data_IF_001672414210
#
_entry.id   IF_001672414210
#
_cell.length_a   1.000
_cell.length_b   1.000
_cell.length_c   1.000
_cell.angle_alpha   90.00
_cell.angle_beta   90.00
_cell.angle_gamma   90.00
#
_symmetry.space_group_name_H-M   'P 1'
#
loop_
_entity.id
_entity.type
_entity.pdbx_description
1 polymer ?
#
# COMPACT_ATOMS: atom_id res chain seq x y z
N UNK A 1 26.83 3.95 -12.28
CA UNK A 1 27.65 5.22 -11.83
C UNK A 1 26.15 5.40 -11.36
N UNK A 2 26.54 6.12 -10.14
CA UNK A 2 25.16 6.49 -8.95
C UNK A 2 25.03 7.73 -9.50
N UNK A 3 23.75 8.11 -9.46
CA UNK A 3 23.05 9.25 -9.80
C UNK A 3 23.65 10.17 -9.12
N UNK A 4 23.93 11.46 -9.30
CA UNK A 4 24.31 12.73 -8.06
C UNK A 4 23.09 12.61 -7.45
N UNK A 5 23.36 13.04 -6.04
CA UNK A 5 22.44 13.25 -5.18
C UNK A 5 21.70 14.84 -5.55
N UNK A 6 20.08 14.65 -5.27
CA UNK A 6 18.93 15.38 -5.41
C UNK A 6 18.16 16.30 -4.99
N UNK A 7 17.53 17.09 -4.32
CA UNK A 7 16.71 17.25 -3.67
C UNK A 7 15.67 16.85 -4.25
N UNK A 8 14.82 16.65 -2.86
CA UNK A 8 13.17 15.83 -3.75
C UNK A 8 11.83 16.35 -2.78
N UNK A 9 10.68 16.01 -3.82
CA UNK A 9 9.38 16.37 -3.23
C UNK A 9 8.48 14.81 -3.65
N UNK A 10 8.18 14.61 -2.19
CA UNK A 10 7.11 13.51 -2.50
C UNK A 10 5.46 13.91 -2.34
N UNK A 11 5.22 13.64 -3.23
CA UNK A 11 3.78 14.19 -3.56
C UNK A 11 2.98 13.24 -3.11
N UNK A 12 1.45 12.99 -2.51
CA UNK A 12 0.34 11.86 -2.06
C UNK A 12 -0.62 12.67 -1.77
N UNK A 13 -1.56 12.93 -2.57
CA UNK A 13 -2.57 13.48 -2.29
C UNK A 13 -3.95 13.06 -2.49
N UNK A 14 -3.60 11.29 -2.41
CA UNK A 14 -5.27 10.62 -2.39
C UNK A 14 -5.56 10.73 -0.68
N UNK A 15 -6.39 11.34 -0.52
CA UNK A 15 -6.92 11.03 1.09
C UNK A 15 -7.02 9.59 1.94
N UNK A 16 -7.46 8.85 1.21
CA UNK A 16 -7.51 7.63 1.25
C UNK A 16 -5.86 6.56 1.67
N UNK A 17 -4.39 7.82 1.51
CA UNK A 17 -3.73 7.10 2.04
C UNK A 17 -2.75 7.96 2.88
N UNK A 18 -2.90 7.79 4.56
CA UNK A 18 -1.92 8.32 5.73
C UNK A 18 -0.39 8.27 5.06
N UNK A 19 0.52 8.69 4.94
CA UNK A 19 1.67 8.88 4.64
C UNK A 19 1.98 8.75 5.71
N UNK A 20 2.06 8.81 7.08
CA UNK A 20 2.54 8.34 8.27
C UNK A 20 1.76 7.69 8.90
N UNK A 21 1.05 6.66 8.19
CA UNK A 21 -0.53 5.93 8.91
C UNK A 21 0.13 4.57 8.93
N UNK A 22 -0.25 3.72 8.71
CA UNK A 22 -0.34 1.75 9.27
C UNK A 22 -0.89 1.02 8.16
N UNK A 23 -1.42 1.73 7.11
CA UNK A 23 -2.17 0.91 6.01
C UNK A 23 -0.63 0.16 5.52
N UNK A 24 -0.89 -0.71 4.06
CA UNK A 24 0.16 -0.99 3.60
C UNK A 24 1.04 0.19 2.34
N UNK A 25 -0.36 0.75 1.95
CA UNK A 25 -0.08 2.28 1.26
C UNK A 25 0.72 3.36 1.95
N UNK A 26 0.58 3.38 3.17
CA UNK A 26 1.68 4.04 3.87
C UNK A 26 3.10 3.49 4.52
N UNK A 27 3.30 2.41 4.47
CA UNK A 27 4.23 1.37 4.47
C UNK A 27 4.99 1.75 3.65
N UNK A 28 4.67 1.37 2.41
CA UNK A 28 5.24 2.00 1.22
C UNK A 28 5.09 3.50 0.84
N UNK A 29 4.71 4.39 0.96
CA UNK A 29 4.84 5.47 1.34
C UNK A 29 6.20 6.15 1.98
N UNK A 30 6.40 5.29 3.15
CA UNK A 30 7.52 5.61 3.85
C UNK A 30 8.72 5.02 3.39
N UNK A 31 8.26 4.07 2.82
CA UNK A 31 9.78 2.82 1.96
C UNK A 31 10.46 4.19 0.70
N UNK A 32 9.22 4.79 0.13
CA UNK A 32 9.75 5.27 -1.20
C UNK A 32 10.35 6.81 -0.33
N UNK A 33 9.79 7.01 0.30
CA UNK A 33 10.32 8.16 1.50
C UNK A 33 11.75 8.29 2.04
N UNK A 34 12.16 7.05 2.64
CA UNK A 34 13.47 6.69 3.21
C UNK A 34 14.01 6.18 1.83
N UNK A 35 14.05 6.29 0.66
CA UNK A 35 15.13 5.77 -0.56
C UNK A 35 15.52 7.46 -0.57
N UNK A 36 14.16 8.28 -0.93
CA UNK A 36 14.51 9.64 -1.38
C UNK A 36 15.56 10.56 -0.44
N UNK A 37 15.24 10.33 1.03
CA UNK A 37 15.73 10.72 1.98
C UNK A 37 17.77 9.80 1.99
N UNK A 38 17.68 8.77 1.66
CA UNK A 38 18.69 7.85 1.93
C UNK A 38 19.86 8.44 0.19
N UNK A 39 19.15 9.15 -0.84
CA UNK A 39 19.53 9.73 -2.21
C UNK A 39 19.76 11.03 -2.18
N UNK A 40 19.53 11.64 -1.27
CA UNK A 40 19.23 13.50 -1.14
C UNK A 40 20.42 13.45 -0.85
N UNK A 41 21.95 12.48 -0.58
CA UNK A 41 22.71 13.18 0.26
C UNK A 41 23.28 14.14 1.10
N UNK A 42 21.83 14.20 1.76
CA UNK A 42 21.79 15.42 3.27
C UNK A 42 21.01 16.59 2.68
N UNK A 43 20.47 16.93 1.13
CA UNK A 43 19.79 17.83 0.31
C UNK A 43 18.17 17.85 1.37
N UNK A 44 17.24 18.68 0.62
CA UNK A 44 16.24 18.66 1.22
C UNK A 44 15.06 17.76 0.80
N UNK A 45 14.56 17.22 1.47
CA UNK A 45 13.14 16.53 1.19
C UNK A 45 11.83 16.39 1.75
N UNK A 46 10.99 17.44 0.86
CA UNK A 46 10.01 17.30 1.39
C UNK A 46 8.77 16.52 1.05
N UNK A 47 7.78 16.41 2.01
CA UNK A 47 6.71 15.15 1.77
C UNK A 47 5.43 16.39 1.67
N UNK A 48 4.68 16.35 0.71
CA UNK A 48 3.34 17.14 0.29
C UNK A 48 2.29 15.93 0.17
N UNK A 49 1.12 15.96 1.64
CA UNK A 49 0.55 15.40 1.73
C UNK A 49 -1.09 15.79 1.57
N UNK A 50 -1.68 14.77 1.88
CA UNK A 50 -3.59 15.26 1.65
C UNK A 50 -3.97 14.96 3.37
N UNK A 51 -2.97 14.13 3.82
CA UNK A 51 -2.86 13.67 5.50
C UNK A 51 -1.77 12.55 5.69
N UNK A 52 -1.33 13.15 6.76
CA UNK A 52 -0.12 11.79 7.78
C UNK A 52 -0.40 11.06 8.26
N UNK A 53 -1.87 11.28 9.15
CA UNK A 53 -2.40 10.04 9.62
C UNK A 53 -1.53 9.51 11.44
N UNK A 54 -0.42 10.02 11.80
CA UNK A 54 0.57 9.76 12.82
C UNK A 54 2.05 10.30 12.37
N UNK A 55 2.25 10.53 14.01
CA UNK A 55 3.66 10.86 13.55
C UNK A 55 5.18 10.24 12.50
N UNK A 56 5.87 11.00 12.47
CA UNK A 56 6.79 10.89 11.56
C UNK A 56 7.44 9.55 11.96
N UNK A 57 7.57 8.42 11.25
CA UNK A 57 8.35 7.22 11.37
C UNK A 57 9.38 7.22 11.51
N UNK A 58 10.11 6.16 12.26
CA UNK A 58 12.06 6.41 11.90
C UNK A 58 12.37 5.88 10.79
N UNK A 59 13.70 7.11 11.18
CA UNK A 59 14.45 7.64 9.79
C UNK A 59 13.95 8.58 9.06
N UNK A 60 12.74 9.25 9.32
CA UNK A 60 11.67 10.38 8.52
C UNK A 60 12.33 11.78 9.00
N UNK A 61 12.34 11.67 10.21
CA UNK A 61 12.08 12.98 11.02
C UNK A 61 13.08 14.41 10.63
N UNK A 62 13.85 14.04 9.37
CA UNK A 62 14.20 15.14 8.97
C UNK A 62 13.84 16.09 7.54
N UNK A 63 13.07 14.86 6.82
CA UNK A 63 11.67 15.58 5.63
C UNK A 63 11.13 16.65 6.47
N UNK A 64 10.75 17.88 5.73
CA UNK A 64 9.85 19.17 5.98
C UNK A 64 8.51 18.34 5.03
N UNK A 65 7.42 18.18 6.26
CA UNK A 65 6.20 17.91 5.86
C UNK A 65 5.48 19.27 5.66
N UNK A 66 4.55 19.03 4.57
CA UNK A 66 3.27 19.63 4.24
C UNK A 66 2.37 19.03 4.11
N UNK A 67 0.96 19.57 4.75
CA UNK A 67 0.01 18.70 5.39
C UNK A 67 -1.25 19.23 4.85
N UNK A 68 -1.80 18.93 3.87
CA UNK A 68 -2.68 20.02 2.71
C UNK A 68 -4.10 19.67 3.48
N UNK A 69 -4.42 19.23 4.45
CA UNK A 69 -5.55 18.86 5.18
C UNK A 69 -6.37 18.04 3.84
N UNK A 70 -7.04 16.64 4.55
CA UNK A 70 -8.20 15.73 3.96
C UNK A 70 -9.48 16.94 3.43
N UNK A 71 -9.97 17.33 2.12
CA UNK A 71 -10.62 17.50 1.93
C UNK A 71 -12.13 16.84 2.74
N UNK A 72 -13.34 17.44 3.39
CA UNK A 72 -14.38 17.71 3.50
C UNK A 72 -15.53 17.99 2.47
N UNK A 73 -16.53 16.92 2.18
CA UNK A 73 -17.67 17.31 1.08
C UNK A 73 -19.01 16.24 1.34
N UNK A 74 -19.86 17.42 1.25
CA UNK A 74 -21.09 16.96 1.41
C UNK A 74 -21.65 16.25 0.13
N UNK A 75 -20.97 15.12 -0.02
CA UNK A 75 -21.68 14.29 -1.35
C UNK A 75 -20.34 13.93 -2.13
N UNK A 76 -21.12 13.19 -3.35
CA UNK A 76 -19.57 12.59 -4.43
C UNK A 76 -19.48 13.50 -5.06
N UNK A 77 -20.05 14.22 -5.67
CA UNK A 77 -19.86 15.67 -6.95
C UNK A 77 -18.82 17.10 -6.20
N UNK A 78 -19.47 16.94 -5.03
CA UNK A 78 -18.76 17.42 -4.43
C UNK A 78 -16.98 17.40 -3.58
N UNK A 79 -17.00 16.21 -3.66
CA UNK A 79 -15.62 15.44 -2.90
C UNK A 79 -14.73 15.73 -4.68
N UNK A 80 -15.67 15.16 -5.70
CA UNK A 80 -14.62 15.24 -6.80
C UNK A 80 -14.07 16.57 -7.02
N UNK A 81 -14.79 17.66 -6.99
CA UNK A 81 -14.14 19.03 -6.72
C UNK A 81 -13.77 19.33 -5.75
N UNK A 82 -13.38 18.92 -4.77
CA UNK A 82 -12.69 19.18 -3.40
C UNK A 82 -11.45 18.16 -3.66
N UNK A 83 -10.99 17.48 -4.74
CA UNK A 83 -9.91 16.27 -4.59
C UNK A 83 -9.09 16.81 -5.81
N UNK A 84 -9.95 18.08 -7.14
CA UNK A 84 -9.42 18.56 -7.90
C UNK A 84 -8.96 19.99 -7.53
N UNK A 85 -9.67 20.36 -6.21
CA UNK A 85 -8.69 22.01 -5.80
C UNK A 85 -7.95 21.82 -4.82
N UNK A 86 -7.74 20.37 -4.31
CA UNK A 86 -6.81 20.12 -3.41
C UNK A 86 -5.34 19.83 -4.55
N UNK A 87 -5.20 19.18 -5.66
CA UNK A 87 -4.68 19.26 -6.34
C UNK A 87 -4.10 20.57 -7.00
N UNK A 88 -5.35 21.43 -7.31
CA UNK A 88 -4.34 22.62 -7.33
C UNK A 88 -3.81 24.03 -6.29
N UNK A 89 -4.18 23.22 -4.85
CA UNK A 89 -3.45 24.19 -3.57
C UNK A 89 -1.87 23.32 -4.15
N UNK A 90 -2.23 21.64 -4.27
CA UNK A 90 -0.57 21.30 -4.00
C UNK A 90 -0.03 21.55 -4.98
N UNK A 91 -0.45 22.02 -6.19
CA UNK A 91 0.79 22.19 -7.54
C UNK A 91 0.60 23.66 -7.30
N UNK A 92 0.50 24.35 -6.73
CA UNK A 92 1.15 25.62 -6.63
C UNK A 92 2.52 25.75 -5.32
N UNK A 93 2.14 24.97 -4.07
CA UNK A 93 2.83 24.40 -3.34
C UNK A 93 4.41 23.89 -3.84
N UNK A 94 3.91 22.76 -5.06
CA UNK A 94 5.27 22.36 -5.26
C UNK A 94 5.85 22.84 -6.34
N UNK A 95 5.14 23.50 -7.31
CA UNK A 95 6.04 25.29 -7.95
C UNK A 95 6.76 25.39 -7.43
N UNK A 96 6.68 26.59 -5.96
CA UNK A 96 7.52 26.80 -4.97
C UNK A 96 8.55 26.53 -4.55
N UNK A 97 8.33 25.04 -4.15
CA UNK A 97 9.47 24.29 -3.81
C UNK A 97 10.12 23.85 -4.76
N UNK A 98 9.85 23.62 -5.64
CA UNK A 98 10.70 23.38 -6.69
C UNK A 98 11.52 24.34 -7.34
N UNK A 99 11.35 25.70 -7.50
CA UNK A 99 11.92 27.08 -7.42
C UNK A 99 13.14 27.21 -6.45
N UNK A 100 12.46 26.70 -5.51
CA UNK A 100 13.11 27.00 -4.39
C UNK A 100 14.40 25.86 -3.90
N UNK A 101 14.44 24.74 -4.64
CA UNK A 101 15.08 23.78 -4.33
C UNK A 101 16.28 24.02 -5.62
N UNK A 102 15.55 24.52 -6.96
CA UNK A 102 16.91 24.63 -7.81
C UNK A 102 17.40 25.51 -7.59
N UNK A 103 17.58 26.82 -6.99
CA UNK A 103 18.77 27.64 -6.11
C UNK A 103 19.55 26.84 -5.29
N UNK A 104 19.52 25.94 -4.86
CA UNK A 104 20.49 25.08 -3.98
C UNK A 104 21.66 24.63 -5.22
N UNK A 105 21.20 24.68 -6.60
CA UNK A 105 22.32 24.29 -7.45
C UNK A 105 22.80 22.80 -7.58
N UNK A 106 22.08 22.19 -7.07
CA UNK A 106 22.46 20.32 -6.80
C UNK A 106 21.73 19.77 -7.97
N UNK A 107 21.56 20.34 -9.15
CA UNK A 107 20.56 19.60 -10.02
C UNK A 107 19.09 20.09 -9.94
N UNK A 108 18.37 19.97 -10.76
CA UNK A 108 16.84 19.46 -10.86
C UNK A 108 16.70 19.07 -9.95
N UNK A 109 15.50 19.71 -8.82
CA UNK A 109 14.85 18.64 -8.05
C UNK A 109 13.66 17.78 -8.54
N UNK A 110 13.83 16.15 -7.64
CA UNK A 110 12.53 14.93 -8.07
C UNK A 110 11.70 15.33 -7.74
N UNK A 111 10.67 15.38 -8.58
CA UNK A 111 9.11 15.14 -7.96
C UNK A 111 8.89 14.11 -7.76
N UNK A 112 8.68 12.71 -6.92
CA UNK A 112 7.87 11.83 -7.02
C UNK A 112 6.50 12.14 -6.57
N UNK A 113 5.73 11.95 -7.83
CA UNK A 113 3.93 11.78 -7.34
C UNK A 113 3.57 10.37 -7.47
N UNK A 114 2.91 9.62 -6.22
CA UNK A 114 2.15 8.71 -6.10
C UNK A 114 0.44 9.35 -7.24
N UNK A 115 0.25 8.52 -7.77
CA UNK A 115 -1.04 8.38 -8.26
C UNK A 115 -2.45 8.84 -7.84
N UNK A 116 -3.21 9.52 -8.09
CA UNK A 116 -4.07 9.52 -7.49
C UNK A 116 -5.35 10.83 -8.65
N UNK A 117 -6.87 9.81 -8.32
CA UNK A 117 -7.15 9.97 -9.15
C UNK A 117 -7.28 11.30 -9.93
N UNK A 118 -7.73 12.68 -9.01
CA UNK A 118 -7.84 13.77 -9.53
C UNK A 118 -6.77 14.73 -9.35
N UNK A 119 -5.30 14.10 -9.57
CA UNK A 119 -4.10 14.79 -9.40
C UNK A 119 -3.21 14.68 -10.27
N UNK A 120 -3.22 15.33 -11.64
CA UNK A 120 -2.43 15.84 -12.72
C UNK A 120 -1.52 17.50 -12.45
N UNK A 121 -2.36 18.21 -12.41
CA UNK A 121 -1.56 19.88 -12.70
C UNK A 121 -0.17 19.89 -11.37
N UNK A 122 -0.42 19.18 -10.36
CA UNK A 122 0.72 19.12 -9.34
C UNK A 122 2.32 18.57 -10.49
N UNK A 123 1.70 17.70 -11.05
CA UNK A 123 2.65 16.98 -11.79
C UNK A 123 3.00 17.81 -12.59
N UNK A 124 2.38 18.64 -13.49
CA UNK A 124 2.61 19.19 -14.94
C UNK A 124 3.10 20.05 -14.29
N UNK A 125 3.26 21.01 -13.06
CA UNK A 125 3.21 22.54 -12.76
C UNK A 125 4.91 22.06 -12.28
N UNK A 126 5.10 21.34 -11.84
CA UNK A 126 6.42 20.95 -11.44
C UNK A 126 7.54 20.91 -12.50
N UNK A 127 6.80 19.70 -13.66
CA UNK A 127 7.34 19.92 -14.66
C UNK A 127 7.83 21.30 -15.22
N UNK A 128 6.80 21.63 -15.52
CA UNK A 128 7.12 23.47 -16.02
C UNK A 128 7.85 23.99 -15.60
N UNK A 129 8.13 23.87 -14.07
CA UNK A 129 8.68 24.54 -12.88
C UNK A 129 10.37 24.24 -13.13
N UNK A 130 11.11 22.68 -13.76
CA UNK A 130 12.05 22.30 -13.90
C UNK A 130 12.37 21.23 -13.66
N UNK A 131 11.46 20.26 -12.35
CA UNK A 131 11.47 19.29 -12.20
C UNK A 131 11.70 17.97 -12.75
N UNK A 132 12.76 16.80 -12.51
CA UNK A 132 12.27 15.63 -13.02
C UNK A 132 10.92 15.13 -12.35
N UNK A 133 10.26 14.93 -12.77
CA UNK A 133 9.00 14.26 -12.68
C UNK A 133 8.56 12.84 -12.77
N UNK A 134 8.57 11.52 -11.46
CA UNK A 134 7.97 10.29 -11.40
C UNK A 134 6.78 10.38 -11.06
N UNK A 135 5.80 9.82 -12.16
CA UNK A 135 4.76 8.87 -11.63
C UNK A 135 4.47 7.49 -11.14
N UNK A 136 3.84 7.60 -9.70
CA UNK A 136 3.78 5.89 -9.28
C UNK A 136 2.31 5.56 -9.80
N UNK A 137 2.28 4.91 -11.09
CA UNK A 137 1.02 4.64 -10.79
C UNK A 137 0.72 3.01 -10.12
N UNK A 138 0.23 3.20 -9.06
CA UNK A 138 0.04 2.51 -7.96
C UNK A 138 -1.19 1.08 -8.30
N UNK A 139 -2.28 1.58 -9.11
CA UNK A 139 -3.63 0.77 -9.20
C UNK A 139 -4.02 1.44 -10.26
N UNK A 140 -5.80 0.90 -11.09
CA UNK A 140 -6.22 1.36 -11.92
C UNK A 140 -7.43 1.81 -11.43
N UNK A 141 -6.95 3.29 -10.64
CA UNK A 141 -7.79 4.06 -9.69
C UNK A 141 -9.00 4.48 -10.39
N UNK A 142 -9.09 4.68 -11.99
CA UNK A 142 -10.97 5.11 -12.55
C UNK A 142 -11.67 3.57 -12.60
N UNK A 143 -11.04 2.53 -12.59
CA UNK A 143 -11.81 1.04 -12.65
C UNK A 143 -12.10 1.18 -11.53
N UNK A 144 -11.55 1.15 -9.90
CA UNK A 144 -11.77 0.54 -9.23
C UNK A 144 -12.37 1.42 -8.22
N UNK A 145 -12.35 2.85 -8.69
CA UNK A 145 -13.53 3.95 -7.98
C UNK A 145 -15.01 3.32 -9.00
N UNK A 146 -14.81 3.35 -10.55
CA UNK A 146 -15.91 2.96 -10.99
C UNK A 146 -17.13 1.95 -10.24
N UNK A 147 -15.80 0.32 -9.90
CA UNK A 147 -16.45 -0.45 -9.78
C UNK A 147 -16.90 -0.73 -8.03
N UNK A 148 -15.89 0.04 -7.12
CA UNK A 148 -16.31 -0.05 -5.95
C UNK A 148 -16.62 1.10 -4.95
N UNK A 149 -16.96 2.10 -5.59
CA UNK A 149 -17.26 3.52 -5.21
C UNK A 149 -17.98 4.11 -6.70
N UNK A 150 -18.57 6.07 -5.52
CA UNK A 150 -19.60 6.67 -6.77
C UNK A 150 -18.25 7.01 -7.37
N UNK A 151 -18.17 7.24 -9.04
CA UNK A 151 -17.73 8.15 -9.59
C UNK A 151 -18.40 8.93 -11.05
N UNK A 152 -18.92 9.82 -10.43
CA UNK A 152 -20.26 11.02 -11.48
C UNK A 152 -19.07 11.49 -12.68
N UNK A 153 -17.91 11.73 -13.07
CA UNK A 153 -17.12 12.61 -13.59
C UNK A 153 -15.74 11.53 -14.24
N UNK A 154 -16.70 9.99 -14.99
CA UNK A 154 -15.54 9.21 -15.00
C UNK A 154 -14.61 9.84 -16.59
N UNK A 155 -14.94 10.66 -17.45
CA UNK A 155 -14.34 11.15 -18.18
C UNK A 155 -12.97 12.44 -17.67
N UNK A 156 -13.52 13.26 -16.80
CA UNK A 156 -12.80 13.98 -16.05
C UNK A 156 -11.69 13.37 -15.60
N UNK A 157 -12.02 12.02 -14.79
CA UNK A 157 -10.94 11.09 -14.29
C UNK A 157 -10.21 10.52 -15.42
N UNK A 158 -10.88 10.12 -15.93
CA UNK A 158 -9.70 9.86 -17.47
C UNK A 158 -9.00 10.82 -17.55
N UNK A 159 -9.45 11.96 -18.40
CA UNK A 159 -8.44 12.98 -18.84
C UNK A 159 -7.63 13.14 -17.88
N UNK A 160 -7.71 13.39 -16.49
CA UNK A 160 -6.53 13.84 -16.15
C UNK A 160 -5.54 12.96 -15.32
N UNK A 161 -6.09 11.51 -15.49
CA UNK A 161 -5.06 10.49 -15.35
C UNK A 161 -3.76 10.29 -16.57
N UNK A 162 -5.03 10.52 -17.63
CA UNK A 162 -4.06 10.54 -18.80
C UNK A 162 -2.81 11.88 -18.94
N UNK A 163 -3.23 12.64 -18.48
CA UNK A 163 -2.51 14.46 -18.14
C UNK A 163 -1.43 13.82 -17.22
N UNK A 164 -1.64 13.68 -15.98
CA UNK A 164 -0.72 12.99 -15.21
C UNK A 164 0.23 12.08 -15.97
N UNK A 165 -0.13 10.93 -16.72
CA UNK A 165 0.71 9.65 -16.81
C UNK A 165 1.79 10.45 -17.77
N UNK A 166 1.35 11.07 -18.96
CA UNK A 166 1.80 12.17 -19.94
C UNK A 166 3.21 13.03 -19.34
N UNK A 167 2.88 14.27 -18.27
CA UNK A 167 3.51 15.25 -17.58
C UNK A 167 4.59 14.05 -16.64
N UNK A 168 4.53 12.92 -16.73
CA UNK A 168 5.51 12.00 -16.30
C UNK A 168 7.03 12.00 -16.63
N UNK A 169 8.39 12.35 -16.63
CA UNK A 169 9.77 12.03 -17.15
C UNK A 169 9.70 10.59 -16.99
N UNK A 170 8.91 9.73 -16.17
CA UNK A 170 9.32 8.08 -15.79
C UNK A 170 7.73 7.97 -15.14
N UNK A 171 6.84 7.49 -15.72
CA UNK A 171 5.64 6.71 -15.71
C UNK A 171 6.04 5.51 -14.88
N UNK A 172 5.86 5.00 -13.54
CA UNK A 172 6.05 3.66 -13.11
C UNK A 172 5.05 2.81 -12.43
N UNK A 173 4.95 1.71 -12.73
CA UNK A 173 4.06 1.30 -12.39
C UNK A 173 3.95 -0.55 -11.64
N UNK A 174 3.18 -0.47 -10.89
CA UNK A 174 3.91 -1.55 -9.50
C UNK A 174 3.50 -2.57 -10.16
N UNK A 175 2.97 -3.56 -10.76
CA UNK A 175 3.18 -4.65 -11.82
C UNK A 175 2.53 -4.55 -13.18
N UNK A 176 2.98 -5.69 -14.01
CA UNK A 176 2.78 -5.64 -15.19
C UNK A 176 1.11 -5.68 -15.71
N UNK A 177 0.42 -5.87 -14.51
CA UNK A 177 -1.55 -5.57 -15.27
C UNK A 177 -1.19 -4.08 -15.32
N UNK A 178 -0.87 -3.52 -14.02
CA UNK A 178 -1.07 -2.15 -13.96
C UNK A 178 -0.47 -1.50 -15.18
N UNK A 179 0.64 -1.64 -15.33
CA UNK A 179 1.59 -1.07 -16.45
C UNK A 179 0.70 -0.88 -18.28
N UNK A 180 0.13 -2.48 -18.25
CA UNK A 180 -0.40 -2.94 -19.44
C UNK A 180 -2.39 -1.60 -19.39
N UNK A 181 -2.51 -1.66 -18.11
CA UNK A 181 -3.67 -0.71 -17.95
C UNK A 181 -3.21 1.12 -17.76
N UNK A 182 -2.39 0.98 -17.38
CA UNK A 182 -1.72 2.55 -18.02
C UNK A 182 -1.65 2.95 -19.24
N UNK A 183 -0.97 1.71 -20.28
CA UNK A 183 -0.60 2.42 -21.21
C UNK A 183 -1.62 2.27 -22.20
N UNK A 184 -2.72 1.33 -22.13
CA UNK A 184 -4.22 1.84 -22.55
C UNK A 184 -4.53 2.84 -22.89
N UNK A 185 -4.55 3.07 -21.21
CA UNK A 185 -5.49 4.20 -21.12
C UNK A 185 -5.07 5.74 -21.62
N UNK A 186 -3.61 5.97 -21.37
CA UNK A 186 -2.91 7.03 -21.78
C UNK A 186 -2.18 7.11 -23.00
N UNK A 187 -1.49 6.25 -23.51
CA UNK A 187 -0.90 5.97 -24.55
C UNK A 187 0.78 6.46 -24.45
N UNK A 188 1.11 6.68 -22.89
CA UNK A 188 2.34 6.71 -22.57
C UNK A 188 3.17 6.18 -22.39
N UNK A 189 5.11 5.51 -22.55
CA UNK A 189 5.67 4.77 -21.59
C UNK A 189 5.24 4.73 -20.39
N UNK A 190 4.84 3.52 -19.66
CA UNK A 190 5.28 2.93 -18.71
C UNK A 190 6.33 1.94 -18.33
N UNK A 191 6.63 2.13 -17.27
CA UNK A 191 7.84 0.78 -16.78
C UNK A 191 7.46 -0.17 -15.80
N UNK A 192 7.29 -0.96 -15.45
CA UNK A 192 6.86 -1.59 -13.97
C UNK A 192 8.48 -1.85 -13.50
N UNK A 193 7.78 -1.30 -12.03
CA UNK A 193 8.83 -1.42 -10.60
C UNK A 193 7.91 -2.22 -9.96
N UNK A 194 8.38 -3.28 -9.23
CA UNK A 194 7.26 -3.74 -8.52
C UNK A 194 7.87 -3.21 -7.22
N UNK A 195 6.61 -3.14 -6.14
CA UNK A 195 6.59 -2.96 -4.88
C UNK A 195 7.82 -3.66 -3.98
N UNK A 196 8.81 -2.67 -3.33
CA UNK A 196 9.86 -3.59 -2.73
C UNK A 196 9.47 -3.86 -1.02
N UNK A 197 10.26 -5.07 -0.51
CA UNK A 197 10.02 -5.03 0.97
C UNK A 197 11.04 -4.63 1.42
N UNK A 198 10.98 -3.97 2.76
CA UNK A 198 12.50 -3.81 3.23
C UNK A 198 12.88 -5.27 4.03
N UNK A 199 14.05 -5.90 3.04
CA UNK A 199 14.69 -7.69 3.45
C UNK A 199 15.27 -7.02 4.63
N UNK A 200 15.91 -6.50 5.25
CA UNK A 200 16.14 -6.47 7.34
C UNK A 200 15.40 -6.40 7.03
N UNK A 201 14.46 -5.65 7.65
CA UNK A 201 13.20 -6.17 8.27
C UNK A 201 12.30 -7.65 8.20
N UNK A 202 12.51 -8.09 6.29
CA UNK A 202 11.40 -9.23 6.26
C UNK A 202 12.52 -10.01 5.53
N UNK A 203 13.68 -10.20 6.25
CA UNK A 203 14.57 -11.48 5.89
C UNK A 203 14.30 -12.85 6.89
N UNK A 204 14.51 -14.10 5.72
CA UNK A 204 14.77 -15.52 6.66
C UNK A 204 14.75 -15.43 7.92
N UNK A 205 13.78 -15.88 8.95
CA UNK A 205 14.53 -15.80 10.05
C UNK A 205 15.49 -17.24 10.23
N UNK A 206 16.84 -16.80 10.70
CA UNK A 206 17.94 -17.53 11.42
C UNK A 206 17.45 -18.53 12.52
N UNK A 207 16.68 -19.47 12.06
CA UNK A 207 17.00 -20.60 12.95
C UNK A 207 15.25 -21.49 13.68
N UNK A 208 14.28 -20.51 12.91
CA UNK A 208 13.04 -21.12 13.12
C UNK A 208 12.41 -21.56 12.18
N UNK A 209 12.75 -22.27 11.23
CA UNK A 209 11.48 -22.92 10.27
C UNK A 209 11.35 -24.04 11.15
N UNK A 210 9.76 -24.42 10.57
CA UNK A 210 9.41 -25.38 11.03
C UNK A 210 9.93 -26.93 11.05
N UNK A 211 10.57 -27.71 12.37
CA UNK A 211 11.20 -28.87 11.22
C UNK A 211 10.54 -29.88 10.56
N UNK A 212 10.84 -30.79 10.39
CA UNK A 212 10.11 -31.56 9.74
C UNK A 212 8.77 -32.00 10.51
N UNK A 213 7.78 -32.32 10.17
CA UNK A 213 6.37 -33.11 11.03
C UNK A 213 6.29 -31.91 11.84
N UNK A 214 6.58 -30.93 11.84
CA UNK A 214 5.93 -29.24 12.52
C UNK A 214 4.41 -29.17 11.81
N UNK A 215 3.66 -28.43 12.45
CA UNK A 215 2.24 -28.56 11.75
C UNK A 215 2.22 -27.65 10.62
N UNK A 216 1.18 -27.71 10.00
CA UNK A 216 1.05 -26.49 8.59
C UNK A 216 0.54 -25.17 9.34
N UNK A 217 1.25 -24.17 9.34
CA UNK A 217 0.58 -22.86 9.99
C UNK A 217 -0.29 -22.41 8.79
N UNK A 218 -1.60 -21.62 8.98
CA UNK A 218 -2.02 -20.70 7.74
C UNK A 218 -2.31 -19.40 8.35
N UNK A 219 -1.57 -18.54 8.15
CA UNK A 219 -1.86 -17.21 8.76
C UNK A 219 -2.46 -16.18 7.28
N UNK A 220 -3.24 -14.94 8.01
CA UNK A 220 -3.73 -13.99 7.65
C UNK A 220 -3.05 -12.65 7.77
N UNK A 221 -2.30 -12.26 7.72
CA UNK A 221 -1.85 -10.53 7.81
C UNK A 221 -2.69 -9.38 7.24
N UNK A 222 -3.37 -8.93 7.57
CA UNK A 222 -4.54 -7.78 6.92
C UNK A 222 -5.69 -7.40 7.38
N UNK A 223 -6.07 -6.11 6.81
CA UNK A 223 -7.64 -5.86 7.08
C UNK A 223 -8.68 -6.91 6.80
N UNK A 224 -9.65 -7.05 7.19
CA UNK A 224 -11.00 -7.82 6.47
C UNK A 224 -11.39 -6.62 5.93
N UNK A 225 -11.51 -7.16 4.35
CA UNK A 225 -12.52 -6.16 3.37
C UNK A 225 -12.93 -7.50 2.49
N UNK A 226 -13.70 -7.81 1.62
CA UNK A 226 -14.56 -8.72 1.17
C UNK A 226 -13.53 -9.03 -0.18
N UNK A 227 -12.79 -8.17 -0.81
CA UNK A 227 -11.82 -8.15 -1.90
C UNK A 227 -10.61 -8.67 -1.65
N UNK A 228 -9.97 -8.95 0.00
CA UNK A 228 -9.03 -10.29 0.09
C UNK A 228 -9.41 -11.28 0.26
N UNK A 229 -10.61 -11.95 0.28
CA UNK A 229 -11.00 -13.30 -0.19
C UNK A 229 -10.64 -14.01 0.56
N UNK A 230 -10.75 -14.03 2.48
CA UNK A 230 -10.84 -14.26 3.79
C UNK A 230 -11.40 -15.57 3.66
N UNK A 231 -12.78 -15.72 3.31
CA UNK A 231 -13.52 -17.16 2.87
C UNK A 231 -13.18 -17.98 2.18
N UNK A 232 -12.52 -17.66 0.75
CA UNK A 232 -11.83 -18.10 0.22
C UNK A 232 -10.24 -18.95 0.75
N UNK A 233 -9.44 -18.33 2.14
CA UNK A 233 -8.93 -18.23 2.42
C UNK A 233 -9.07 -19.81 3.50
N UNK A 234 -9.84 -19.63 4.27
CA UNK A 234 -10.89 -20.33 5.18
C UNK A 234 -11.14 -21.87 4.46
N UNK A 235 -11.86 -21.41 3.57
CA UNK A 235 -12.42 -22.96 2.84
C UNK A 235 -10.95 -23.61 2.14
N UNK A 236 -10.09 -23.50 1.57
CA UNK A 236 -9.16 -23.68 1.06
C UNK A 236 -8.08 -24.56 2.47
N UNK A 237 -8.14 -23.66 3.56
CA UNK A 237 -7.42 -24.21 4.42
C UNK A 237 -7.95 -25.33 5.51
N UNK A 238 -9.08 -25.70 5.48
CA UNK A 238 -10.32 -26.54 5.64
C UNK A 238 -10.05 -27.60 4.55
N UNK A 239 -9.83 -27.29 4.10
CA UNK A 239 -9.67 -28.94 2.64
C UNK A 239 -8.14 -29.36 2.69
N UNK A 240 -7.24 -28.92 3.39
CA UNK A 240 -6.24 -29.06 3.63
C UNK A 240 -6.79 -30.38 4.79
N UNK A 241 -7.01 -29.88 5.66
CA UNK A 241 -7.19 -31.15 7.16
C UNK A 241 -7.36 -32.14 6.87
N UNK A 242 -6.62 -32.93 7.50
CA UNK A 242 -6.63 -34.53 7.27
C UNK A 242 -5.69 -35.16 6.00
N UNK A 243 -5.07 -34.40 4.95
CA UNK A 243 -3.84 -34.52 4.16
C UNK A 243 -3.07 -35.15 4.81
N UNK A 244 -1.84 -36.10 4.10
CA UNK A 244 -0.60 -36.30 5.04
C UNK A 244 0.36 -34.95 5.38
N UNK A 245 0.12 -33.93 4.43
CA UNK A 245 0.89 -32.57 4.88
C UNK A 245 0.55 -31.72 5.76
N UNK A 246 -1.28 -32.54 6.26
CA UNK A 246 -1.74 -31.58 7.35
C UNK A 246 -1.47 -32.21 8.78
N UNK A 247 -0.31 -32.32 9.31
CA UNK A 247 -0.22 -32.45 10.79
C UNK A 247 -0.59 -31.03 11.63
N UNK A 248 -1.64 -31.00 12.11
CA UNK A 248 -1.90 -30.60 13.27
C UNK A 248 -1.79 -28.53 13.67
N UNK A 249 -2.86 -28.10 13.37
CA UNK A 249 -3.20 -26.57 14.02
C UNK A 249 -3.13 -25.60 13.04
N UNK A 250 -4.28 -25.15 12.48
CA UNK A 250 -4.21 -23.63 11.91
C UNK A 250 -4.44 -22.73 12.81
N UNK A 251 -3.53 -22.07 12.64
CA UNK A 251 -4.15 -20.93 13.45
C UNK A 251 -3.95 -19.45 12.56
N UNK A 252 -5.04 -18.30 12.38
CA UNK A 252 -5.99 -17.45 11.73
C UNK A 252 -5.70 -16.31 12.97
N UNK A 253 -4.10 -15.56 12.85
CA UNK A 253 -4.36 -14.15 13.25
C UNK A 253 -4.95 -13.76 12.70
N UNK A 254 -5.46 -12.48 13.72
CA UNK A 254 -6.30 -11.64 12.78
C UNK A 254 -6.16 -10.29 13.56
N UNK A 255 -5.33 -8.80 12.93
CA UNK A 255 -5.53 -7.81 13.63
C UNK A 255 -4.18 -6.99 13.57
N UNK A 256 -4.54 -5.42 13.93
CA UNK A 256 -3.02 -4.70 13.56
C UNK A 256 -1.48 -5.60 14.46
N UNK A 257 -0.86 -5.65 13.85
CA UNK A 257 0.42 -6.41 14.64
C UNK A 257 0.47 -6.34 15.67
N UNK A 258 0.18 -7.48 17.19
CA UNK A 258 0.40 -7.13 18.32
C UNK A 258 2.25 -7.04 18.57
N UNK A 259 2.75 -6.59 19.09
CA UNK A 259 4.28 -6.39 19.50
C UNK A 259 4.72 -7.55 20.90
N UNK A 260 3.39 -8.47 20.56
CA UNK A 260 3.95 -9.72 21.67
C UNK A 260 4.39 -11.05 20.98
N UNK A 261 4.92 -11.81 21.63
CA UNK A 261 5.22 -13.26 20.67
C UNK A 261 4.13 -13.98 20.68
N UNK A 262 3.89 -14.86 19.80
CA UNK A 262 3.03 -15.78 19.45
C UNK A 262 2.42 -16.64 20.19
N UNK A 263 0.98 -16.60 20.68
CA UNK A 263 0.07 -17.25 21.86
C UNK A 263 0.76 -18.86 20.98
N UNK A 264 0.68 -19.78 22.50
CA UNK A 264 1.35 -21.11 22.53
C UNK A 264 -0.11 -21.83 21.79
N UNK A 265 0.58 -22.81 20.91
CA UNK A 265 -0.89 -23.70 20.34
C UNK A 265 -1.67 -24.03 21.17
N UNK A 266 -3.05 -24.05 20.74
CA UNK A 266 -4.19 -24.81 21.28
C UNK A 266 -4.06 -26.19 21.30
N UNK A 267 -4.38 -26.76 22.54
CA UNK A 267 -4.52 -28.02 22.72
C UNK A 267 -5.65 -29.05 22.15
N UNK A 268 -5.30 -29.64 21.68
CA UNK A 268 -6.22 -30.61 20.65
C UNK A 268 -7.61 -30.99 20.93
N UNK A 269 -8.34 -30.16 20.23
CA UNK A 269 -9.71 -30.82 20.25
C UNK A 269 -10.12 -32.38 21.23
N UNK A 270 -10.78 -31.92 22.54
CA UNK A 270 -11.02 -33.33 23.00
C UNK A 270 -12.25 -33.95 22.67
N UNK A 271 -12.36 -34.86 21.96
CA UNK A 271 -13.49 -35.34 21.49
C UNK A 271 -14.14 -36.20 22.46
N UNK A 272 -15.52 -36.39 22.60
CA UNK A 272 -16.35 -37.18 23.98
C UNK A 272 -15.65 -38.67 23.58
N UNK A 273 -15.29 -39.11 24.75
CA UNK A 273 -15.30 -40.53 24.38
C UNK A 273 -16.87 -41.33 24.15
N UNK A 274 -17.41 -42.41 23.23
CA UNK A 274 -18.45 -42.94 23.16
C UNK A 274 -18.69 -43.33 24.63
N UNK A 275 -19.72 -43.55 24.38
CA UNK A 275 -20.42 -44.64 26.44
C UNK A 275 -20.07 -46.26 25.65
N UNK A 276 -19.42 -46.77 26.48
CA UNK A 276 -19.60 -48.13 26.41
C UNK A 276 -20.65 -49.24 26.80
N UNK A 277 -20.95 -49.67 25.14
CA UNK A 277 -22.63 -50.23 25.52
C UNK A 277 -22.14 -51.55 26.70
N UNK A 278 -22.84 -51.08 28.18
CA UNK A 278 -22.77 -52.33 29.00
C UNK A 278 -23.40 -53.67 28.24
N UNK A 279 -22.77 -54.72 28.33
CA UNK A 279 -23.21 -56.02 28.28
C UNK A 279 -24.21 -56.57 28.90
N UNK A 280 -25.45 -56.79 28.21
CA UNK A 280 -26.54 -57.31 29.25
C UNK A 280 -26.43 -58.86 29.66
N UNK A 281 -26.19 -59.05 31.08
CA UNK A 281 -26.23 -60.41 31.44
C UNK A 281 -28.00 -61.49 30.71
N UNK A 282 -27.60 -62.47 30.78
CA UNK A 282 -28.92 -63.04 30.02
C UNK A 282 -30.12 -63.49 31.45
N UNK A 283 -31.27 -63.33 31.26
CA UNK A 283 -31.75 -63.83 32.49
C UNK A 283 -31.93 -65.35 32.83
N UNK A 284 -32.22 -65.87 33.65
CA UNK A 284 -32.32 -67.55 33.76
C UNK A 284 -33.98 -67.14 34.47
N UNK A 285 -34.55 -68.72 33.78
CA UNK A 285 -35.74 -69.42 33.94
C UNK A 285 -35.80 -69.76 35.31
N UNK A 286 -36.94 -69.88 36.15
CA UNK A 286 -37.29 -70.37 37.11
C UNK A 286 -36.47 -70.78 38.67
#
# INVERSE_FOLDING_TARGET
MSAAPRPAVHVVLDPGVPAYGRKGCSVHVQGVLRRLVARSGGLPVHLVAARLGGEAPDGLGGVLVHELGRPRADGPAAAERALTALDERAALLVEDLVVGLERLGAGAPVVYQRYGLWSAVTLERARAAGATTVLEVNAPLVDEQARHRVLLDEEGAVALSCRAMRAAHAAVAVSGAVATWARELSGAPVTVVPNGVDAERFGPATGSGAGPGAPLLVGFVGTFRPWHGLELLVDAAASLVGTPDAASSSALSAGPAPPLPWPAPLPPPQHPRAPTRGRRRPRSPG
#
